data_IF_276637363280
#
_entry.id   IF_276637363280
#
_cell.length_a   1.000
_cell.length_b   1.000
_cell.length_c   1.000
_cell.angle_alpha   90.00
_cell.angle_beta   90.00
_cell.angle_gamma   90.00
#
_symmetry.space_group_name_H-M   'P 1'
#
loop_
_entity.id
_entity.type
_entity.pdbx_description
1 polymer ?
#
# COMPACT_ATOMS: atom_id res chain seq x y z
N UNK A 1 -27.64 -31.78 -2.07
CA UNK A 1 -26.58 -31.29 -3.43
C UNK A 1 -25.38 -30.49 -3.29
N UNK A 2 -24.21 -30.72 -3.05
CA UNK A 2 -23.06 -29.87 -3.12
C UNK A 2 -22.92 -28.78 -4.38
N UNK A 3 -23.37 -27.59 -4.00
CA UNK A 3 -23.28 -26.22 -5.18
C UNK A 3 -21.37 -26.90 -5.54
N UNK A 4 -21.34 -27.16 -6.77
CA UNK A 4 -19.88 -27.68 -7.29
C UNK A 4 -19.43 -26.35 -7.93
N UNK A 5 -18.69 -25.73 -7.30
CA UNK A 5 -17.64 -24.54 -7.80
C UNK A 5 -16.27 -25.05 -8.01
N UNK A 6 -16.25 -25.17 -9.62
CA UNK A 6 -15.17 -25.32 -10.39
C UNK A 6 -13.54 -24.33 -10.13
N UNK A 7 -13.72 -23.05 -9.87
CA UNK A 7 -13.04 -22.01 -9.66
C UNK A 7 -12.51 -21.68 -8.01
N UNK A 8 -11.38 -22.05 -7.73
CA UNK A 8 -10.61 -21.26 -6.40
C UNK A 8 -10.37 -19.98 -6.53
N UNK A 9 -10.88 -18.70 -7.46
CA UNK A 9 -10.50 -17.80 -7.10
C UNK A 9 -11.36 -16.86 -6.22
N UNK A 10 -12.34 -16.55 -5.91
CA UNK A 10 -13.60 -16.68 -4.89
C UNK A 10 -13.53 -17.43 -3.75
N UNK A 11 -13.57 -18.46 -3.71
CA UNK A 11 -14.38 -19.02 -2.40
C UNK A 11 -13.16 -20.41 -2.37
N UNK A 12 -12.99 -20.93 -0.79
CA UNK A 12 -11.94 -21.50 -0.48
C UNK A 12 -13.17 -23.18 -0.51
N UNK A 13 -12.38 -23.98 -0.15
CA UNK A 13 -12.80 -24.94 -0.10
C UNK A 13 -12.74 -25.55 1.61
N UNK A 14 -13.61 -25.96 2.49
CA UNK A 14 -12.93 -26.56 3.85
C UNK A 14 -13.81 -28.01 4.20
N UNK A 15 -12.93 -28.90 3.77
CA UNK A 15 -14.11 -30.16 3.85
C UNK A 15 -14.29 -30.34 5.78
N UNK A 16 -15.52 -30.70 6.17
CA UNK A 16 -16.10 -30.58 7.66
C UNK A 16 -16.35 -31.95 7.75
N UNK A 17 -16.32 -32.22 9.02
CA UNK A 17 -16.86 -33.52 9.38
C UNK A 17 -18.05 -33.62 9.79
N UNK A 18 -19.89 -33.98 9.29
CA UNK A 18 -20.92 -34.27 9.66
C UNK A 18 -21.30 -34.64 11.02
N UNK A 19 -21.81 -34.15 11.74
CA UNK A 19 -22.33 -35.32 13.13
C UNK A 19 -22.73 -36.59 12.81
N UNK A 20 -23.20 -36.58 11.31
CA UNK A 20 -23.36 -38.30 10.88
C UNK A 20 -22.24 -38.79 10.40
N UNK A 21 -20.98 -38.41 10.84
CA UNK A 21 -19.99 -38.76 10.27
C UNK A 21 -19.39 -38.80 8.92
N UNK A 22 -20.12 -38.23 7.89
CA UNK A 22 -19.85 -37.78 6.76
C UNK A 22 -19.22 -37.28 6.48
N UNK A 23 -18.14 -36.62 5.86
CA UNK A 23 -17.09 -35.49 5.06
C UNK A 23 -17.74 -34.94 3.90
N UNK A 24 -18.60 -33.93 3.91
CA UNK A 24 -18.92 -32.37 3.35
C UNK A 24 -17.93 -31.59 2.90
N UNK A 25 -17.61 -31.51 1.62
CA UNK A 25 -17.00 -29.66 1.29
C UNK A 25 -18.20 -28.58 1.17
N UNK A 26 -17.70 -27.76 2.53
CA UNK A 26 -18.25 -26.31 2.16
C UNK A 26 -17.05 -25.31 1.32
N UNK A 27 -18.41 -24.39 0.91
CA UNK A 27 -17.47 -23.51 -0.10
C UNK A 27 -17.57 -21.89 1.20
N UNK A 28 -16.75 -21.57 1.50
CA UNK A 28 -16.83 -20.08 1.75
C UNK A 28 -15.69 -19.33 0.48
N UNK A 29 -16.47 -18.07 1.34
CA UNK A 29 -15.66 -16.56 0.66
C UNK A 29 -13.82 -16.68 1.38
N UNK A 30 -13.68 -16.26 0.80
CA UNK A 30 -12.16 -15.44 0.92
C UNK A 30 -12.16 -13.79 1.66
N UNK A 31 -11.79 -13.99 2.40
CA UNK A 31 -11.45 -12.80 3.40
C UNK A 31 -10.80 -11.94 2.00
N UNK A 32 -11.23 -10.33 1.95
CA UNK A 32 -10.41 -8.94 1.44
C UNK A 32 -9.08 -9.00 1.98
N UNK A 33 -8.21 -8.31 1.72
CA UNK A 33 -7.02 -7.61 2.03
C UNK A 33 -7.32 -6.78 3.03
N UNK A 34 -6.00 -6.51 4.02
CA UNK A 34 -6.55 -5.81 5.07
C UNK A 34 -6.60 -3.95 4.74
N UNK A 35 -7.22 -3.48 5.04
CA UNK A 35 -7.39 -1.85 4.65
C UNK A 35 -6.02 -0.98 4.78
N UNK A 36 -5.89 -0.28 4.43
CA UNK A 36 -4.61 0.53 4.00
C UNK A 36 -4.83 1.75 3.73
N UNK A 37 -3.60 2.55 4.25
CA UNK A 37 -3.89 3.93 4.09
C UNK A 37 -3.70 4.61 3.13
N UNK A 38 -4.16 5.13 2.54
CA UNK A 38 -3.89 5.60 1.25
C UNK A 38 -3.17 6.50 0.73
N UNK A 39 -2.32 7.23 1.83
CA UNK A 39 -0.96 8.28 1.50
C UNK A 39 0.08 7.32 2.02
N UNK A 40 0.48 6.35 3.31
CA UNK A 40 1.49 6.25 3.40
C UNK A 40 1.41 4.39 3.34
N UNK A 41 0.21 3.91 2.71
CA UNK A 41 -0.07 2.26 2.72
C UNK A 41 0.39 1.04 3.79
N UNK A 42 0.37 2.25 5.09
CA UNK A 42 0.31 1.52 6.03
C UNK A 42 -0.91 0.98 6.88
N UNK A 43 -1.30 -0.53 7.23
CA UNK A 43 -2.27 -1.14 7.49
C UNK A 43 -2.90 0.09 8.68
N UNK A 44 -4.71 -0.42 8.59
CA UNK A 44 -5.00 0.41 8.99
C UNK A 44 -5.71 -0.51 10.45
N UNK A 45 -5.15 0.18 11.67
CA UNK A 45 -5.82 -0.86 12.99
C UNK A 45 -7.35 -0.20 12.98
N UNK A 46 -8.10 -0.58 13.87
CA UNK A 46 -9.82 -0.63 14.08
C UNK A 46 -10.63 -0.61 12.59
N UNK A 47 -10.25 -1.23 11.47
CA UNK A 47 -11.13 -1.28 10.34
C UNK A 47 -11.27 -2.94 10.27
N UNK A 48 -12.34 -3.93 10.42
CA UNK A 48 -12.46 -4.88 10.13
C UNK A 48 -12.04 -5.66 8.83
N UNK A 49 -11.60 -6.85 8.65
CA UNK A 49 -11.60 -7.80 7.81
C UNK A 49 -12.40 -8.53 7.00
N UNK A 50 -13.33 -8.03 6.16
CA UNK A 50 -14.91 -8.69 6.05
C UNK A 50 -15.40 -8.75 5.38
N UNK A 51 -15.87 -9.50 4.26
CA UNK A 51 -16.83 -9.72 3.49
C UNK A 51 -17.99 -8.42 2.73
N UNK A 52 -18.47 -7.55 1.27
CA UNK A 52 -18.99 -6.32 1.87
C UNK A 52 -20.39 -6.96 1.93
N UNK A 53 -20.94 -7.99 2.08
CA UNK A 53 -21.98 -8.38 2.37
C UNK A 53 -22.05 -8.88 4.10
N UNK A 54 -21.11 -8.68 4.48
CA UNK A 54 -21.73 -8.77 6.14
C UNK A 54 -20.51 -7.67 6.44
N UNK A 55 -20.19 -6.81 6.01
CA UNK A 55 -19.41 -5.62 6.49
C UNK A 55 -20.85 -4.83 6.49
N UNK A 56 -22.05 -4.77 5.91
CA UNK A 56 -23.09 -3.96 5.13
C UNK A 56 -23.94 -3.97 6.67
N UNK A 57 -23.93 -5.73 7.20
CA UNK A 57 -24.37 -5.48 8.53
C UNK A 57 -23.70 -5.89 9.63
N UNK A 58 -22.61 -5.03 9.66
CA UNK A 58 -22.29 -5.03 11.48
C UNK A 58 -22.50 -3.08 11.67
N UNK A 59 -22.32 -2.81 12.71
CA UNK A 59 -22.52 -1.37 13.15
C UNK A 59 -21.99 -0.49 12.65
N UNK A 60 -22.34 0.39 12.75
CA UNK A 60 -21.20 2.26 12.11
C UNK A 60 -19.98 2.16 13.20
N UNK A 61 -20.14 1.95 14.25
CA UNK A 61 -18.71 2.00 14.96
C UNK A 61 -17.60 0.62 14.61
N UNK A 62 -18.24 -0.33 14.50
CA UNK A 62 -17.80 -1.59 14.02
C UNK A 62 -16.98 -1.31 12.85
N UNK A 63 -17.69 -0.88 12.10
CA UNK A 63 -16.99 -0.54 9.94
C UNK A 63 -16.05 0.41 10.34
N UNK A 64 -15.83 1.46 11.27
CA UNK A 64 -15.00 2.64 10.97
C UNK A 64 -14.51 3.33 12.84
N UNK A 65 -13.50 4.39 12.34
CA UNK A 65 -12.73 4.55 13.53
C UNK A 65 -13.68 6.12 13.49
N UNK A 66 -14.04 7.06 14.77
CA UNK A 66 -14.40 7.97 15.20
C UNK A 66 -13.78 9.29 14.61
N UNK A 67 -13.05 9.21 14.11
CA UNK A 67 -11.88 10.49 14.21
C UNK A 67 -11.90 10.85 12.42
N UNK A 68 -11.71 11.99 12.14
CA UNK A 68 -11.41 12.68 10.63
C UNK A 68 -10.66 11.28 10.15
N UNK A 69 -11.46 11.42 8.73
CA UNK A 69 -11.16 10.10 7.82
C UNK A 69 -10.55 9.09 8.09
N UNK A 70 -11.25 8.68 8.76
CA UNK A 70 -11.45 7.10 9.70
C UNK A 70 -11.38 6.33 8.53
N UNK A 71 -10.61 4.94 8.70
CA UNK A 71 -10.69 3.97 7.36
C UNK A 71 -10.08 4.22 6.06
N UNK A 72 -9.68 5.74 5.84
CA UNK A 72 -8.63 6.10 4.56
C UNK A 72 -7.39 6.45 4.91
N UNK A 73 -7.24 7.39 6.13
CA UNK A 73 -5.62 7.35 6.69
C UNK A 73 -5.53 7.25 7.89
N UNK A 74 -4.36 6.75 8.17
CA UNK A 74 -3.60 6.76 9.62
C UNK A 74 -3.21 7.94 10.52
N UNK A 75 -3.82 7.36 11.64
CA UNK A 75 -3.36 9.09 12.59
C UNK A 75 -2.17 10.15 12.56
N UNK A 76 -1.28 9.48 12.09
CA UNK A 76 0.05 9.95 11.68
C UNK A 76 -0.07 10.88 10.66
N UNK A 77 -0.48 10.77 9.37
CA UNK A 77 -1.12 10.97 8.36
C UNK A 77 -2.47 11.91 8.22
N UNK A 78 -3.47 12.17 9.15
CA UNK A 78 -4.47 13.08 9.90
C UNK A 78 -3.85 14.32 10.70
N UNK A 79 -3.01 14.25 11.39
CA UNK A 79 -1.96 14.94 12.00
C UNK A 79 -1.26 15.70 11.24
N UNK A 80 -0.69 15.24 10.10
CA UNK A 80 0.01 16.05 9.18
C UNK A 80 -0.77 16.77 8.07
N UNK A 81 -1.60 16.25 7.79
CA UNK A 81 -3.07 16.83 7.17
C UNK A 81 -3.28 18.23 7.72
N UNK A 82 -4.23 18.08 8.94
CA UNK A 82 -4.42 19.30 9.89
C UNK A 82 -3.43 20.05 9.92
N UNK A 83 -1.99 20.06 10.45
CA UNK A 83 -0.57 20.47 10.20
C UNK A 83 -0.67 21.51 9.41
N UNK A 84 -1.13 20.99 7.98
CA UNK A 84 -0.67 21.54 6.36
C UNK A 84 -1.77 22.27 6.24
N UNK A 85 -3.23 22.18 6.71
CA UNK A 85 -4.35 22.96 6.40
C UNK A 85 -3.91 24.44 7.34
N UNK A 86 -3.60 24.11 8.59
CA UNK A 86 -3.03 25.44 9.76
C UNK A 86 -2.26 26.01 8.65
N UNK A 87 -0.98 25.50 8.72
CA UNK A 87 0.04 26.26 7.87
C UNK A 87 -0.39 27.29 7.27
N UNK A 88 -1.43 26.98 5.85
CA UNK A 88 -1.94 27.62 4.42
C UNK A 88 -2.74 28.59 4.83
N UNK A 89 -3.51 28.37 6.22
CA UNK A 89 -4.60 29.33 6.79
C UNK A 89 -3.62 30.14 7.39
N UNK A 90 -2.33 30.09 8.23
CA UNK A 90 -1.39 30.67 8.52
C UNK A 90 -0.77 31.80 7.82
N UNK A 91 -0.73 31.35 6.74
CA UNK A 91 -0.08 32.15 5.46
C UNK A 91 1.51 31.61 5.37
N UNK A 92 1.90 30.26 5.97
CA UNK A 92 3.26 29.99 6.54
C UNK A 92 3.84 29.33 5.01
N UNK A 93 5.28 29.76 4.63
CA UNK A 93 5.34 28.98 3.30
C UNK A 93 5.37 27.55 3.27
N UNK A 94 4.77 26.90 2.76
CA UNK A 94 4.82 25.67 2.31
C UNK A 94 5.53 24.66 1.03
N UNK A 95 6.32 24.23 1.15
CA UNK A 95 6.81 23.28 0.45
C UNK A 95 5.94 22.77 -0.48
N UNK A 96 5.12 22.55 -1.24
CA UNK A 96 3.62 21.91 -1.96
C UNK A 96 4.25 20.35 -1.78
N UNK A 97 3.21 19.79 -1.03
CA UNK A 97 3.36 18.16 -0.58
C UNK A 97 2.14 17.36 -1.79
N UNK A 98 1.91 17.26 -2.53
CA UNK A 98 1.18 16.65 -3.55
C UNK A 98 0.70 15.61 -2.79
N UNK A 99 1.04 14.80 -1.77
CA UNK A 99 0.38 13.43 -1.00
C UNK A 99 -0.53 14.00 -0.17
N UNK A 100 -0.14 15.38 0.10
CA UNK A 100 -0.79 15.67 1.55
C UNK A 100 -2.14 16.58 0.71
N UNK A 101 -1.50 17.12 -0.24
CA UNK A 101 -3.01 17.95 -1.06
C UNK A 101 -4.18 17.42 -1.68
N UNK A 102 -4.27 15.70 -1.99
CA UNK A 102 -4.25 15.06 -2.49
C UNK A 102 -5.97 15.09 -1.94
N UNK A 103 -6.08 15.18 -0.28
CA UNK A 103 -7.03 14.79 0.42
C UNK A 103 -7.18 16.45 1.34
N UNK A 104 -6.93 17.40 0.77
CA UNK A 104 -7.64 18.84 0.88
C UNK A 104 -9.12 19.19 0.00
N UNK A 105 -10.02 19.92 0.45
CA UNK A 105 -10.86 20.03 -0.59
C UNK A 105 -10.85 20.72 -1.80
N UNK A 106 -11.41 20.81 -2.88
CA UNK A 106 -11.49 21.07 -3.85
C UNK A 106 -11.47 22.59 -4.14
N UNK A 107 -10.26 23.41 -4.59
CA UNK A 107 -10.06 24.84 -4.44
C UNK A 107 -9.58 25.31 -3.29
N UNK A 108 -8.68 24.27 -2.70
CA UNK A 108 -7.62 24.95 -1.60
C UNK A 108 -7.05 25.67 -1.99
N UNK A 109 -6.26 25.62 -3.11
CA UNK A 109 -5.24 26.54 -4.33
C UNK A 109 -5.57 27.60 -3.95
N UNK A 110 -6.59 28.01 -4.29
CA UNK A 110 -7.27 29.40 -4.46
C UNK A 110 -6.83 30.47 -3.27
N UNK A 111 -7.07 30.21 -2.54
CA UNK A 111 -6.62 30.57 -0.87
C UNK A 111 -4.83 31.03 -1.05
N UNK A 112 -4.10 30.21 -1.67
CA UNK A 112 -2.64 30.55 -1.74
C UNK A 112 -2.45 31.39 -2.96
N UNK A 113 -3.05 31.57 -4.00
CA UNK A 113 -3.36 32.72 -5.05
C UNK A 113 -3.66 33.75 -4.75
N UNK A 114 -4.79 34.10 -3.69
CA UNK A 114 -5.02 35.63 -3.20
C UNK A 114 -4.18 35.83 -2.12
N UNK A 115 -3.17 35.28 -1.67
CA UNK A 115 -2.15 35.78 -0.77
C UNK A 115 -0.83 36.13 -0.96
N UNK A 116 -0.68 35.67 -2.42
CA UNK A 116 0.42 36.23 -3.52
C UNK A 116 -0.11 36.51 -4.93
N UNK A 117 -0.77 38.09 -4.92
CA UNK A 117 -0.72 38.35 -5.73
C UNK A 117 0.34 38.69 -6.63
N UNK A 118 -0.10 38.10 -7.93
CA UNK A 118 1.11 37.69 -9.02
C UNK A 118 2.15 38.97 -9.19
N UNK A 119 3.00 38.68 -8.85
CA UNK A 119 4.30 39.87 -8.94
C UNK A 119 4.12 40.14 -10.13
N UNK A 120 4.04 41.67 -10.46
CA UNK A 120 3.50 42.37 -12.01
C UNK A 120 4.47 41.83 -12.76
N UNK A 121 3.60 41.60 -14.07
CA UNK A 121 4.73 40.64 -15.25
C UNK A 121 5.98 41.95 -15.60
N UNK A 122 7.22 41.71 -15.17
CA UNK A 122 8.04 42.09 -15.85
C UNK A 122 8.00 41.93 -17.30
N UNK A 123 7.89 43.17 -18.27
CA UNK A 123 7.56 42.93 -19.78
C UNK A 123 8.52 41.81 -20.36
N UNK A 124 8.06 40.62 -20.86
CA UNK A 124 8.82 40.12 -21.43
C UNK A 124 9.46 40.62 -22.84
N UNK A 125 10.44 41.81 -22.98
CA UNK A 125 11.36 41.59 -24.12
C UNK A 125 12.78 40.71 -23.86
N UNK A 126 13.15 40.01 -24.67
CA UNK A 126 14.05 39.73 -25.09
C UNK A 126 14.58 38.16 -23.76
N UNK A 127 14.55 37.35 -24.64
CA UNK A 127 15.69 35.82 -25.02
C UNK A 127 15.43 35.10 -26.41
N UNK A 128 15.09 35.53 -27.20
CA UNK A 128 14.99 34.70 -28.55
C UNK A 128 16.63 33.85 -28.79
N UNK A 129 16.68 33.02 -28.23
CA UNK A 129 17.92 32.12 -28.98
C UNK A 129 17.88 30.67 -29.14
N UNK A 130 17.25 30.05 -29.73
CA UNK A 130 17.52 28.66 -30.54
C UNK A 130 17.79 27.28 -29.46
N UNK A 131 16.50 26.79 -30.02
CA UNK A 131 16.49 25.20 -29.55
C UNK A 131 17.59 24.38 -30.34
N UNK A 132 18.42 23.75 -30.10
CA UNK A 132 19.03 22.75 -30.33
C UNK A 132 18.16 21.21 -30.22
N UNK A 133 18.31 20.21 -31.13
CA UNK A 133 17.30 18.80 -31.23
C UNK A 133 17.58 18.53 -30.52
N UNK A 134 17.20 17.42 -30.01
CA UNK A 134 17.62 16.16 -28.98
C UNK A 134 18.51 15.01 -29.48
N UNK A 135 19.48 15.23 -28.63
CA UNK A 135 20.08 13.50 -29.19
C UNK A 135 19.61 12.56 -28.26
N UNK A 136 19.21 11.56 -28.65
CA UNK A 136 18.96 9.91 -28.51
C UNK A 136 20.41 9.40 -28.81
N UNK A 137 21.61 9.10 -27.93
CA UNK A 137 22.14 8.57 -28.18
C UNK A 137 22.92 8.69 -26.38
N UNK A 138 22.59 8.39 -24.87
CA UNK A 138 23.53 8.58 -24.28
C UNK A 138 22.15 7.30 -23.51
N UNK A 139 21.48 7.79 -22.78
CA UNK A 139 20.82 6.89 -21.56
C UNK A 139 20.47 4.81 -21.90
N UNK A 140 21.06 4.26 -23.12
CA UNK A 140 21.10 2.90 -23.26
C UNK A 140 22.85 2.33 -22.90
N UNK A 141 23.62 3.19 -22.22
CA UNK A 141 25.00 2.36 -22.05
C UNK A 141 24.77 2.00 -20.16
N UNK A 142 24.23 2.61 -19.58
CA UNK A 142 23.92 3.01 -18.26
C UNK A 142 23.21 1.56 -17.71
N UNK A 143 22.28 1.36 -18.66
CA UNK A 143 20.92 0.07 -17.73
C UNK A 143 21.68 -1.55 -18.35
N UNK A 144 22.82 -1.73 -18.81
CA UNK A 144 23.61 -2.68 -18.86
C UNK A 144 24.26 -3.65 -17.80
N UNK A 145 25.20 -2.33 -17.27
CA UNK A 145 25.82 -2.81 -15.98
C UNK A 145 25.19 -2.68 -14.37
N UNK A 146 24.22 -2.04 -14.18
CA UNK A 146 23.14 -2.45 -13.50
C UNK A 146 22.28 -3.63 -13.20
N UNK A 147 22.40 -4.13 -14.33
CA UNK A 147 21.79 -5.82 -14.25
C UNK A 147 22.56 -6.68 -14.34
N UNK A 148 24.16 -6.59 -13.86
CA UNK A 148 24.75 -7.47 -14.08
C UNK A 148 25.27 -7.76 -12.23
N UNK A 149 25.30 -6.49 -11.79
CA UNK A 149 25.25 -6.88 -10.09
C UNK A 149 24.08 -7.44 -9.36
N UNK A 150 22.87 -7.68 -9.75
CA UNK A 150 21.84 -8.02 -9.25
C UNK A 150 22.03 -9.75 -9.08
N UNK A 151 22.79 -10.14 -9.87
CA UNK A 151 23.06 -11.60 -10.54
C UNK A 151 24.29 -12.32 -9.55
N UNK A 152 24.64 -11.81 -8.91
CA UNK A 152 25.77 -12.37 -7.75
C UNK A 152 24.94 -12.62 -6.37
N UNK A 153 23.86 -11.95 -5.92
CA UNK A 153 23.28 -11.84 -4.36
C UNK A 153 22.45 -13.00 -4.44
N UNK A 154 22.00 -14.16 -5.41
CA UNK A 154 21.17 -14.95 -5.29
C UNK A 154 21.61 -16.16 -4.65
N UNK A 155 22.52 -16.19 -4.53
CA UNK A 155 22.92 -17.65 -4.55
C UNK A 155 23.54 -17.93 -2.68
N UNK A 156 24.44 -16.76 -2.22
CA UNK A 156 24.07 -16.59 -0.56
C UNK A 156 23.04 -17.34 -0.01
N UNK A 157 21.37 -16.06 -0.41
CA UNK A 157 20.36 -16.51 0.41
C UNK A 157 19.90 -17.79 0.26
N UNK A 158 20.20 -18.77 -0.98
CA UNK A 158 19.91 -20.43 -0.67
C UNK A 158 20.66 -21.10 -0.31
N UNK A 159 21.86 -20.63 -0.07
CA UNK A 159 23.12 -21.48 0.79
C UNK A 159 23.02 -21.56 2.28
N UNK A 160 21.99 -20.37 3.45
CA UNK A 160 22.31 -20.33 4.16
C UNK A 160 20.64 -20.59 4.08
N UNK A 161 19.79 -21.11 3.53
CA UNK A 161 18.20 -21.52 3.46
C UNK A 161 18.54 -22.88 3.84
N UNK A 162 18.97 -23.36 2.91
CA UNK A 162 19.66 -25.08 3.30
C UNK A 162 20.52 -25.37 4.42
N UNK A 163 21.33 -24.81 4.54
CA UNK A 163 22.23 -25.07 6.38
C UNK A 163 20.97 -24.99 7.29
N UNK A 164 20.09 -24.09 7.33
CA UNK A 164 18.93 -24.10 8.37
C UNK A 164 17.93 -24.89 8.36
N UNK A 165 18.09 -26.06 7.06
CA UNK A 165 16.77 -27.13 6.86
C UNK A 165 17.88 -28.51 7.62
N UNK A 166 18.90 -28.34 7.27
CA UNK A 166 19.56 -29.56 7.47
C UNK A 166 20.13 -29.72 9.30
N UNK A 167 20.20 -28.30 9.88
CA UNK A 167 20.15 -27.81 10.94
C UNK A 167 19.16 -28.13 11.71
N UNK A 168 17.74 -28.20 11.13
CA UNK A 168 16.65 -28.98 11.72
C UNK A 168 15.89 -30.46 11.91
N UNK A 169 16.48 -30.91 10.73
CA UNK A 169 16.27 -32.22 10.40
C UNK A 169 17.08 -33.04 11.57
N UNK A 170 18.98 -32.90 11.32
CA UNK A 170 19.93 -32.93 12.51
C UNK A 170 19.36 -32.89 13.77
N UNK A 171 18.50 -31.95 14.54
CA UNK A 171 17.77 -31.68 15.42
C UNK A 171 16.41 -32.48 16.17
N UNK A 172 16.21 -32.95 14.69
CA UNK A 172 14.89 -33.50 15.10
C UNK A 172 15.07 -35.49 15.03
N UNK A 173 16.76 -35.66 14.55
CA UNK A 173 17.10 -37.13 15.13
C UNK A 173 17.44 -37.10 15.77
N UNK A 174 18.14 -35.80 16.21
CA UNK A 174 19.25 -36.37 17.76
C UNK A 174 17.49 -35.93 19.18
N UNK A 175 16.73 -35.87 18.68
CA UNK A 175 15.19 -35.85 19.81
C UNK A 175 14.86 -37.25 19.39
N UNK A 176 14.70 -37.82 18.46
CA UNK A 176 14.02 -38.42 18.35
C UNK A 176 15.41 -40.21 18.80
N UNK A 177 16.32 -40.27 18.81
CA UNK A 177 17.26 -40.96 19.53
C UNK A 177 17.23 -40.52 21.29
N UNK A 178 16.60 -39.69 21.68
CA UNK A 178 16.90 -39.12 23.03
C UNK A 178 15.34 -39.81 24.00
N UNK A 179 14.71 -40.10 23.06
CA UNK A 179 13.27 -40.38 23.52
C UNK A 179 13.12 -41.90 23.40
#
# INVERSE_FOLDING_TARGET
>A
MTRQIRSKTRFRRKKVRTPSGKTVTHYIHKKPKQASCARCSRRLSGVPREIPSKMGKMTRSERSVSREYGGVLCSKCVIQLEKYKTRIEAGLDIRRDLTVEKFLPLGWYVTISKQFPKAEEKPKSEVKETKPKPEKKAAKKATKEKAESKKKEKPEKKKKAAKKEEKKTKKKETKKAKK
#
